data_IF_790045957844
#
_entry.id   IF_790045957844
#
_cell.length_a   1.000
_cell.length_b   1.000
_cell.length_c   1.000
_cell.angle_alpha   90.00
_cell.angle_beta   90.00
_cell.angle_gamma   90.00
#
_symmetry.space_group_name_H-M   'P 1'
#
loop_
_entity.id
_entity.type
_entity.pdbx_description
1 polymer ?
#
# COMPACT_ATOMS: atom_id res chain seq x y z
N UNK A 1 -24.38 -17.92 -45.01
CA UNK A 1 -23.72 -19.20 -44.80
C UNK A 1 -22.25 -19.43 -44.13
N UNK A 2 -22.39 -19.45 -42.66
CA UNK A 2 -21.19 -19.90 -42.13
C UNK A 2 -21.84 -21.03 -41.04
N UNK A 3 -20.04 -21.93 -41.37
CA UNK A 3 -20.20 -23.07 -40.92
C UNK A 3 -20.30 -23.41 -38.92
N UNK A 4 -20.79 -23.99 -38.60
CA UNK A 4 -21.06 -24.17 -36.92
C UNK A 4 -20.05 -25.23 -36.66
N UNK A 5 -18.69 -25.40 -37.19
CA UNK A 5 -18.10 -26.54 -36.88
C UNK A 5 -16.87 -25.80 -35.57
N UNK A 6 -15.98 -24.73 -35.69
CA UNK A 6 -15.58 -24.12 -34.91
C UNK A 6 -15.87 -23.74 -33.65
N UNK A 7 -16.93 -23.63 -33.21
CA UNK A 7 -17.14 -23.56 -31.89
C UNK A 7 -17.40 -24.75 -31.29
N UNK A 8 -17.37 -26.19 -31.98
CA UNK A 8 -17.06 -27.49 -31.20
C UNK A 8 -15.77 -27.68 -30.39
N UNK A 9 -14.54 -27.33 -31.30
CA UNK A 9 -13.36 -27.44 -31.15
C UNK A 9 -12.76 -26.91 -29.55
N UNK A 10 -13.37 -25.85 -29.84
CA UNK A 10 -12.97 -24.95 -28.25
C UNK A 10 -13.42 -25.34 -26.44
N UNK A 11 -14.66 -26.14 -26.74
CA UNK A 11 -15.35 -26.49 -25.95
C UNK A 11 -14.98 -28.02 -25.86
N UNK A 12 -14.49 -28.75 -26.73
CA UNK A 12 -13.78 -30.27 -26.22
C UNK A 12 -12.25 -29.97 -25.59
N UNK A 13 -11.39 -28.75 -26.16
CA UNK A 13 -10.25 -28.24 -25.59
C UNK A 13 -10.47 -28.05 -24.23
N UNK A 14 -11.24 -27.18 -23.61
CA UNK A 14 -11.66 -26.65 -22.58
C UNK A 14 -11.90 -28.05 -21.04
N UNK A 15 -13.07 -29.01 -21.98
CA UNK A 15 -13.12 -30.35 -21.34
C UNK A 15 -11.54 -30.94 -21.05
N UNK A 16 -10.95 -31.37 -22.16
CA UNK A 16 -9.64 -31.86 -22.22
C UNK A 16 -8.45 -31.56 -20.86
N UNK A 17 -8.56 -30.30 -20.74
CA UNK A 17 -7.90 -29.43 -19.62
C UNK A 17 -8.07 -29.75 -18.33
N UNK A 18 -9.86 -29.71 -17.95
CA UNK A 18 -10.12 -30.10 -16.57
C UNK A 18 -9.80 -31.82 -16.16
N UNK A 19 -9.81 -32.00 -17.32
CA UNK A 19 -9.84 -33.60 -17.08
C UNK A 19 -7.50 -33.89 -15.79
N UNK A 20 -7.52 -33.45 -16.81
CA UNK A 20 -6.04 -33.71 -16.58
C UNK A 20 -5.58 -32.96 -14.92
N UNK A 21 -6.19 -31.78 -14.68
CA UNK A 21 -5.71 -31.04 -13.03
C UNK A 21 -6.83 -32.14 -12.02
N UNK A 22 -7.28 -32.83 -12.35
CA UNK A 22 -8.49 -33.49 -11.40
C UNK A 22 -7.53 -35.16 -10.71
N UNK A 23 -6.50 -34.89 -11.28
CA UNK A 23 -5.82 -36.13 -11.70
C UNK A 23 -4.94 -36.29 -10.57
N UNK A 24 -3.98 -35.24 -10.41
CA UNK A 24 -3.22 -35.21 -9.36
C UNK A 24 -3.00 -34.45 -7.61
N UNK A 25 -4.16 -34.55 -7.46
CA UNK A 25 -4.54 -34.60 -6.24
C UNK A 25 -5.38 -35.53 -4.53
N UNK A 26 -4.66 -36.83 -5.30
CA UNK A 26 -3.93 -38.04 -4.30
C UNK A 26 -3.14 -38.41 -4.01
N UNK A 27 -2.52 -37.95 -2.74
CA UNK A 27 -1.61 -38.01 -2.28
C UNK A 27 -0.84 -37.30 -1.15
N UNK A 28 -1.10 -37.66 0.15
CA UNK A 28 -0.13 -37.35 1.41
C UNK A 28 -0.84 -36.85 2.60
N UNK A 29 -1.12 -37.11 3.37
CA UNK A 29 -1.55 -36.99 4.45
C UNK A 29 -0.93 -37.76 5.52
N UNK A 30 -0.03 -37.14 6.31
CA UNK A 30 1.42 -37.43 7.49
C UNK A 30 0.69 -36.41 9.10
N UNK A 31 0.47 -36.98 9.18
CA UNK A 31 -0.69 -37.12 11.33
C UNK A 31 1.36 -36.80 12.02
N UNK A 32 1.41 -35.92 12.55
CA UNK A 32 2.55 -35.92 13.91
C UNK A 32 1.36 -35.95 15.17
N UNK A 33 1.99 -36.96 15.61
CA UNK A 33 1.36 -37.35 16.84
C UNK A 33 2.76 -36.53 18.08
N UNK A 34 2.12 -35.22 18.80
CA UNK A 34 3.25 -35.03 19.83
C UNK A 34 2.17 -35.40 21.37
N UNK A 35 2.67 -35.58 22.29
CA UNK A 35 2.36 -35.55 23.65
C UNK A 35 2.44 -34.31 24.66
N UNK A 36 2.07 -33.60 24.96
CA UNK A 36 2.30 -32.34 25.64
C UNK A 36 3.62 -32.71 27.30
N UNK A 37 4.28 -32.18 27.97
CA UNK A 37 5.41 -32.43 28.79
C UNK A 37 4.60 -31.38 30.00
N UNK A 38 4.93 -32.10 31.05
CA UNK A 38 4.04 -31.82 32.44
C UNK A 38 4.64 -30.60 32.95
N UNK A 39 5.20 -29.71 32.52
CA UNK A 39 6.20 -28.70 32.56
C UNK A 39 5.10 -27.03 31.92
N UNK A 40 3.82 -27.47 31.24
CA UNK A 40 2.52 -26.08 31.12
C UNK A 40 1.91 -25.99 32.28
N UNK A 41 1.92 -26.72 33.23
CA UNK A 41 0.83 -26.65 34.30
C UNK A 41 1.28 -25.86 35.41
N UNK A 42 2.27 -25.67 35.45
CA UNK A 42 3.06 -24.80 36.91
C UNK A 42 2.85 -23.17 36.55
N UNK A 43 3.45 -22.80 34.87
CA UNK A 43 3.64 -21.29 34.49
C UNK A 43 2.29 -21.22 34.34
N UNK A 44 0.91 -22.15 34.13
CA UNK A 44 -0.09 -21.15 34.01
C UNK A 44 -0.49 -20.91 35.80
N UNK A 45 -0.38 -21.63 36.82
CA UNK A 45 -0.64 -21.29 38.09
C UNK A 45 -0.01 -19.75 38.57
N UNK A 46 1.30 -19.44 38.29
CA UNK A 46 1.96 -18.28 38.02
C UNK A 46 1.39 -16.81 37.57
N UNK A 47 0.79 -16.91 36.33
CA UNK A 47 0.25 -16.19 35.74
C UNK A 47 -1.27 -15.76 36.87
N UNK A 48 -1.83 -16.67 36.88
CA UNK A 48 -2.98 -16.52 37.67
C UNK A 48 -2.72 -16.06 39.18
N UNK A 49 -1.81 -16.08 39.72
CA UNK A 49 -1.43 -16.12 40.94
C UNK A 49 -1.05 -14.32 41.38
N UNK A 50 -0.60 -13.74 40.02
CA UNK A 50 -0.18 -12.26 39.85
C UNK A 50 -1.37 -11.67 39.44
N UNK A 51 -2.40 -11.85 39.10
CA UNK A 51 -3.61 -11.21 39.05
C UNK A 51 -4.50 -11.31 40.34
N UNK A 52 -4.18 -11.64 41.83
CA UNK A 52 -4.85 -11.46 42.83
C UNK A 52 -4.08 -9.99 43.82
N UNK A 53 -3.67 -8.92 43.32
CA UNK A 53 -3.69 -7.98 44.16
C UNK A 53 -3.93 -6.75 43.01
N UNK A 54 -4.53 -6.23 41.76
CA UNK A 54 -5.31 -5.68 41.26
C UNK A 54 -6.50 -5.10 42.33
N UNK A 55 -6.55 -3.72 42.42
CA UNK A 55 -7.69 -3.34 43.38
C UNK A 55 -8.52 -3.14 42.22
N UNK A 56 -10.34 -3.65 42.28
CA UNK A 56 -11.10 -3.26 41.68
C UNK A 56 -11.61 -2.52 41.21
N UNK A 57 -10.64 -2.05 40.13
CA UNK A 57 -10.90 -0.40 39.25
C UNK A 57 -12.09 -1.46 37.98
N UNK A 58 -13.47 -1.36 38.15
CA UNK A 58 -14.34 -1.13 37.36
C UNK A 58 -14.25 -0.47 36.18
N UNK A 59 -13.91 -1.29 35.46
CA UNK A 59 -13.61 -0.76 33.78
C UNK A 59 -14.53 0.45 33.39
N UNK A 60 -13.89 1.66 33.44
CA UNK A 60 -14.38 2.72 33.00
C UNK A 60 -15.40 2.76 31.83
N UNK A 61 -17.14 2.67 32.01
CA UNK A 61 -17.83 2.83 30.96
C UNK A 61 -17.86 3.42 29.63
N UNK A 62 -17.59 3.35 28.66
CA UNK A 62 -17.54 4.12 27.17
C UNK A 62 -18.87 4.89 26.63
N UNK A 63 -18.57 5.86 26.94
CA UNK A 63 -19.87 6.17 26.26
C UNK A 63 -19.68 7.03 24.66
N UNK A 64 -20.39 7.16 23.46
CA UNK A 64 -19.77 7.49 22.56
C UNK A 64 -20.59 8.39 22.09
N UNK A 65 -20.20 9.42 21.52
CA UNK A 65 -20.91 10.71 21.06
C UNK A 65 -20.36 11.14 19.67
N UNK A 66 -21.66 11.74 18.72
CA UNK A 66 -21.59 12.88 17.88
C UNK A 66 -20.59 14.08 17.45
N UNK A 67 -19.75 13.97 17.07
CA UNK A 67 -19.44 15.60 16.89
C UNK A 67 -20.60 16.56 16.54
N UNK A 68 -20.42 17.64 17.28
CA UNK A 68 -21.71 18.67 17.34
C UNK A 68 -23.47 18.78 17.60
N UNK A 69 -23.23 16.78 18.65
CA UNK A 69 -24.23 16.80 19.34
C UNK A 69 -24.20 17.27 20.96
N UNK A 70 -25.11 17.17 21.44
CA UNK A 70 -24.87 17.86 23.15
C UNK A 70 -25.09 16.09 24.13
N UNK A 71 -24.29 16.24 24.59
CA UNK A 71 -23.57 14.77 25.37
C UNK A 71 -23.81 14.77 27.08
N UNK A 72 -24.83 13.87 27.48
CA UNK A 72 -25.12 13.94 29.13
C UNK A 72 -24.81 12.79 29.67
N UNK A 73 -23.57 12.92 30.68
CA UNK A 73 -22.86 11.82 31.21
C UNK A 73 -23.53 12.04 32.97
N UNK A 74 -23.83 10.92 32.54
CA UNK A 74 -24.73 10.60 34.20
C UNK A 74 -23.78 9.58 35.61
N UNK A 75 -23.68 10.36 36.66
CA UNK A 75 -23.17 10.16 37.59
C UNK A 75 -23.37 8.72 38.17
N UNK A 76 -23.60 7.47 36.98
CA UNK A 76 -23.83 6.43 37.82
C UNK A 76 -25.41 5.98 38.16
N UNK A 77 -25.27 5.48 38.83
CA UNK A 77 -27.15 5.16 39.71
C UNK A 77 -27.61 6.23 40.68
N UNK A 78 -26.87 7.20 40.45
CA UNK A 78 -26.59 8.20 42.05
C UNK A 78 -27.93 9.00 41.85
N UNK A 79 -29.06 9.04 43.23
CA UNK A 79 -29.91 10.16 42.99
C UNK A 79 -29.92 11.97 41.88
N UNK A 80 -30.49 12.02 41.43
CA UNK A 80 -31.10 12.85 40.75
C UNK A 80 -30.38 14.41 41.61
N UNK A 81 -30.57 14.32 42.65
CA UNK A 81 -30.16 15.45 43.65
C UNK A 81 -28.98 15.32 44.49
N UNK A 82 -28.31 14.57 43.65
CA UNK A 82 -27.20 14.07 45.28
C UNK A 82 -25.90 15.56 44.48
N UNK A 83 -25.40 15.96 45.30
CA UNK A 83 -23.89 16.78 45.38
C UNK A 83 -22.73 16.26 44.85
N UNK A 84 -22.22 16.37 43.35
CA UNK A 84 -21.54 15.85 42.93
C UNK A 84 -20.41 16.65 42.18
N UNK A 85 -19.51 15.98 42.35
CA UNK A 85 -17.83 17.42 41.33
C UNK A 85 -17.62 16.29 40.14
N UNK A 86 -17.58 17.01 39.08
CA UNK A 86 -16.81 16.39 37.80
C UNK A 86 -15.41 16.69 37.71
N UNK A 87 -14.74 15.67 37.27
CA UNK A 87 -13.25 15.99 37.01
C UNK A 87 -13.18 15.70 35.44
N UNK A 88 -12.32 16.14 34.66
CA UNK A 88 -11.93 15.83 33.22
C UNK A 88 -10.10 15.54 33.08
N UNK A 89 -10.12 13.90 32.48
CA UNK A 89 -9.09 13.71 32.65
C UNK A 89 -8.36 13.90 34.07
N UNK A 90 -8.68 14.18 35.59
CA UNK A 90 -8.22 14.86 35.90
C UNK A 90 -8.06 15.99 36.90
N UNK A 91 -8.51 16.71 35.96
CA UNK A 91 -8.46 18.08 36.37
C UNK A 91 -9.80 18.60 36.41
N UNK A 92 -10.58 19.45 37.37
CA UNK A 92 -11.43 19.75 37.40
C UNK A 92 -12.00 20.96 36.24
N UNK A 93 -13.31 20.49 36.54
CA UNK A 93 -13.82 21.94 35.11
C UNK A 93 -14.73 22.80 35.44
N UNK A 94 -13.98 24.08 34.89
CA UNK A 94 -14.29 25.46 35.34
C UNK A 94 -15.64 25.41 35.01
N UNK A 95 -16.68 26.10 35.55
CA UNK A 95 -17.91 26.16 35.25
C UNK A 95 -19.23 25.16 35.31
N UNK A 96 -18.89 23.76 35.50
CA UNK A 96 -19.65 22.92 34.88
C UNK A 96 -21.26 23.18 34.79
N UNK A 97 -21.60 22.61 33.34
CA UNK A 97 -23.06 22.93 33.25
C UNK A 97 -24.10 21.74 33.71
N UNK A 98 -24.41 21.54 35.06
CA UNK A 98 -24.66 20.11 36.00
C UNK A 98 -26.54 20.26 35.76
N UNK A 99 -27.08 19.70 35.37
CA UNK A 99 -28.54 18.95 35.60
C UNK A 99 -28.38 17.82 37.03
N UNK A 100 -28.90 18.40 37.87
CA UNK A 100 -28.59 17.26 39.08
C UNK A 100 -27.40 16.65 38.88
N UNK A 101 -27.22 15.61 39.33
CA UNK A 101 -26.09 14.46 39.31
C UNK A 101 -25.56 14.36 38.14
N UNK A 102 -25.83 14.85 36.96
CA UNK A 102 -25.16 14.86 35.51
C UNK A 102 -25.10 15.84 34.67
N UNK A 103 -23.98 16.02 34.00
CA UNK A 103 -22.95 16.93 33.69
C UNK A 103 -23.73 16.91 31.65
N UNK A 104 -23.67 17.95 31.78
CA UNK A 104 -24.23 18.18 30.44
C UNK A 104 -23.03 19.01 29.38
N UNK A 105 -23.02 18.37 28.49
CA UNK A 105 -21.79 19.13 27.22
C UNK A 105 -22.55 19.64 26.15
N UNK A 106 -22.41 20.91 25.81
CA UNK A 106 -23.39 21.18 24.16
C UNK A 106 -22.40 21.27 23.37
N UNK A 107 -22.63 20.83 21.93
CA UNK A 107 -21.78 21.35 20.91
C UNK A 107 -20.68 20.27 20.89
N UNK A 108 -20.78 18.86 20.96
CA UNK A 108 -19.29 18.02 21.68
C UNK A 108 -18.34 18.19 20.10
N UNK A 109 -16.72 18.13 20.65
CA UNK A 109 -16.17 18.32 19.47
C UNK A 109 -14.84 17.04 20.06
N UNK A 110 -14.21 16.73 19.14
CA UNK A 110 -13.01 15.59 19.30
C UNK A 110 -12.00 16.46 20.59
N UNK A 111 -11.85 17.24 20.98
CA UNK A 111 -11.02 18.08 22.57
C UNK A 111 -12.15 17.45 23.70
N UNK A 112 -13.18 17.36 23.33
CA UNK A 112 -14.07 16.46 24.42
C UNK A 112 -13.84 15.35 24.95
N UNK A 113 -13.43 14.48 24.39
CA UNK A 113 -12.77 13.08 24.61
C UNK A 113 -12.02 12.67 25.79
N UNK A 114 -12.37 11.92 26.33
CA UNK A 114 -11.63 11.83 27.86
C UNK A 114 -12.33 10.99 28.63
N UNK A 115 -11.79 11.03 29.83
CA UNK A 115 -11.98 10.81 31.57
C UNK A 115 -12.82 11.21 31.91
N UNK A 116 -13.73 11.31 32.18
CA UNK A 116 -14.95 12.01 32.83
C UNK A 116 -14.92 10.75 34.57
N UNK A 117 -14.67 11.71 35.55
CA UNK A 117 -14.53 10.98 36.38
C UNK A 117 -16.32 12.06 37.44
N UNK A 118 -17.15 11.40 38.06
CA UNK A 118 -17.77 12.08 39.20
C UNK A 118 -17.60 11.66 40.53
N UNK A 119 -17.44 12.58 41.53
CA UNK A 119 -17.38 12.26 43.10
C UNK A 119 -18.14 12.39 43.77
N UNK A 120 -18.60 12.01 44.71
CA UNK A 120 -19.08 12.25 46.04
C UNK A 120 -18.68 13.85 46.55
N UNK A 121 -19.82 14.94 46.37
CA UNK A 121 -19.19 15.96 47.26
C UNK A 121 -18.54 16.40 48.33
N UNK A 122 -18.89 15.40 49.51
CA UNK A 122 -18.41 15.97 50.96
C UNK A 122 -17.13 14.42 51.22
N UNK A 123 -16.98 13.02 50.52
CA UNK A 123 -16.04 12.40 50.76
C UNK A 123 -15.24 11.92 50.01
N UNK A 124 -15.39 12.88 48.81
CA UNK A 124 -14.26 12.77 47.54
C UNK A 124 -13.74 11.44 46.98
N UNK A 125 -14.99 10.65 47.12
CA UNK A 125 -14.95 8.95 47.28
C UNK A 125 -15.63 9.41 44.83
N UNK A 126 -14.46 8.42 44.71
CA UNK A 126 -15.04 7.80 43.15
C UNK A 126 -15.96 6.92 43.01
N UNK A 127 -17.61 7.96 42.42
CA UNK A 127 -18.66 7.09 42.17
C UNK A 127 -18.79 6.46 40.88
N UNK A 128 -18.54 7.36 39.97
CA UNK A 128 -18.73 6.97 38.59
C UNK A 128 -17.64 7.42 37.32
N UNK A 129 -16.75 6.37 36.67
CA UNK A 129 -16.00 7.19 35.21
C UNK A 129 -16.73 6.86 34.48
N UNK A 130 -16.85 7.59 33.47
CA UNK A 130 -17.07 7.27 32.10
C UNK A 130 -15.88 7.84 31.20
N UNK A 131 -15.68 6.72 30.13
CA UNK A 131 -14.69 7.50 28.73
C UNK A 131 -15.66 7.36 27.71
N UNK A 132 -15.65 9.48 27.79
CA UNK A 132 -16.17 9.65 26.43
C UNK A 132 -15.25 9.83 25.30
N UNK A 133 -16.25 8.88 24.30
CA UNK A 133 -15.29 9.21 23.32
C UNK A 133 -16.09 9.83 21.85
N UNK A 134 -16.00 10.90 21.35
CA UNK A 134 -16.44 11.63 20.16
C UNK A 134 -16.12 11.29 19.27
N UNK A 135 -16.80 11.07 18.15
CA UNK A 135 -16.14 10.65 16.38
C UNK A 135 -17.36 11.08 15.69
N UNK A 136 -17.06 10.38 14.62
CA UNK A 136 -18.20 10.55 13.66
C UNK A 136 -18.74 9.31 13.32
N UNK A 137 -20.26 8.80 12.85
CA UNK A 137 -20.65 7.96 12.29
C UNK A 137 -20.12 7.47 10.70
N UNK A 138 -19.87 6.73 10.29
CA UNK A 138 -19.16 5.63 9.24
C UNK A 138 -20.05 6.59 8.33
N UNK A 139 -19.40 7.01 7.11
CA UNK A 139 -19.41 6.82 5.23
C UNK A 139 -19.31 5.77 4.71
N UNK A 140 -20.04 5.57 3.68
CA UNK A 140 -19.77 5.08 2.64
C UNK A 140 -17.61 4.23 2.21
N UNK A 141 -17.22 3.48 2.52
CA UNK A 141 -16.07 3.10 2.33
C UNK A 141 -15.77 2.61 0.65
N UNK A 142 -14.88 3.01 0.55
CA UNK A 142 -14.64 2.85 -1.00
C UNK A 142 -14.29 1.64 -1.27
N UNK A 143 -14.43 0.54 -2.00
CA UNK A 143 -14.19 -0.82 -2.27
C UNK A 143 -13.88 -0.72 -3.67
N UNK A 144 -12.63 -1.79 -3.89
CA UNK A 144 -12.20 -1.93 -4.90
C UNK A 144 -11.48 -3.46 -5.12
N UNK A 145 -11.85 -3.84 -6.12
CA UNK A 145 -11.14 -5.39 -6.35
C UNK A 145 -10.50 -5.66 -7.40
N UNK A 146 -9.06 -6.61 -7.26
CA UNK A 146 -7.94 -6.91 -8.62
C UNK A 146 -7.71 -8.14 -8.23
N UNK A 147 -7.29 -8.85 -9.64
CA UNK A 147 -6.74 -9.35 -10.03
C UNK A 147 -5.57 -9.32 -10.42
N UNK A 148 -4.61 -9.71 -9.86
CA UNK A 148 -2.87 -9.80 -10.46
C UNK A 148 -2.37 -11.13 -10.06
N UNK A 149 -2.97 -12.23 -10.04
CA UNK A 149 -2.41 -13.48 -9.72
C UNK A 149 -3.46 -14.86 -10.56
N UNK A 150 -4.52 -13.52 -11.78
CA UNK A 150 -5.23 -14.59 -12.34
C UNK A 150 -4.23 -15.54 -12.81
N UNK A 151 -5.02 -17.20 -13.20
CA UNK A 151 -6.37 -17.70 -12.57
C UNK A 151 -6.53 -17.84 -11.09
N UNK A 152 -5.58 -17.85 -10.24
CA UNK A 152 -5.42 -18.33 -9.10
C UNK A 152 -6.60 -17.86 -8.40
N UNK A 153 -6.19 -16.46 -7.96
CA UNK A 153 -6.90 -15.47 -7.13
C UNK A 153 -7.29 -14.02 -7.13
N UNK A 154 -8.26 -13.20 -6.59
CA UNK A 154 -8.18 -12.04 -6.40
C UNK A 154 -8.14 -11.52 -5.20
N UNK A 155 -8.14 -9.97 -4.82
CA UNK A 155 -8.24 -9.07 -3.74
C UNK A 155 -9.41 -8.18 -3.69
N UNK A 156 -10.07 -7.70 -2.58
CA UNK A 156 -10.60 -6.88 -2.42
C UNK A 156 -9.85 -5.64 -1.43
N UNK A 157 -10.02 -4.65 -1.40
CA UNK A 157 -9.47 -3.54 -0.43
C UNK A 157 -10.65 -2.39 -0.33
N UNK A 158 -10.03 -2.19 1.08
CA UNK A 158 -11.87 -1.42 1.19
C UNK A 158 -10.45 0.31 2.57
N UNK A 159 -11.28 0.97 2.30
CA UNK A 159 -10.89 1.84 3.10
C UNK A 159 -12.00 2.86 3.28
N UNK A 160 -11.58 3.65 4.55
CA UNK A 160 -12.40 4.75 4.50
C UNK A 160 -12.14 6.31 3.90
N UNK A 161 -12.80 6.90 3.31
CA UNK A 161 -12.34 7.98 2.38
C UNK A 161 -12.24 9.57 3.74
N UNK A 162 -12.76 9.00 4.84
CA UNK A 162 -13.43 10.36 5.78
C UNK A 162 -13.27 9.66 7.22
N UNK A 163 -12.09 10.24 8.48
CA UNK A 163 -11.75 9.38 9.26
C UNK A 163 -13.52 9.54 10.40
N UNK A 164 -13.24 8.67 10.92
CA UNK A 164 -14.38 8.68 12.24
C UNK A 164 -13.79 9.25 13.61
N UNK A 165 -12.41 9.21 13.74
CA UNK A 165 -12.03 9.11 15.36
C UNK A 165 -12.62 8.57 16.31
N UNK A 166 -13.38 7.17 15.63
CA UNK A 166 -13.75 6.23 17.04
C UNK A 166 -13.33 4.54 15.91
N UNK A 167 -13.22 3.63 16.94
CA UNK A 167 -13.01 2.51 16.45
C UNK A 167 -14.03 1.96 15.48
N UNK A 168 -13.76 1.56 14.38
CA UNK A 168 -15.07 0.83 13.30
C UNK A 168 -14.18 -0.36 12.99
N UNK A 169 -15.44 -1.41 12.98
CA UNK A 169 -15.43 -2.70 12.50
C UNK A 169 -15.81 -2.91 10.96
N UNK A 170 -15.81 -3.80 10.11
CA UNK A 170 -15.38 -3.81 8.90
C UNK A 170 -16.00 -5.59 8.54
N UNK A 171 -17.12 -5.81 8.14
CA UNK A 171 -17.79 -6.92 7.46
C UNK A 171 -17.84 -6.93 5.98
N UNK A 172 -16.90 -7.95 5.19
CA UNK A 172 -17.48 -8.35 4.15
C UNK A 172 -17.98 -9.73 3.98
N UNK A 173 -18.92 -9.54 2.69
CA UNK A 173 -19.47 -10.41 2.10
C UNK A 173 -19.18 -10.75 0.54
N UNK A 174 -19.08 -11.89 0.17
CA UNK A 174 -18.51 -12.27 -1.25
C UNK A 174 -19.68 -13.27 -1.67
N UNK A 175 -20.24 -13.12 -2.41
CA UNK A 175 -20.97 -13.78 -3.26
C UNK A 175 -21.26 -14.03 -4.58
N UNK A 176 -20.65 -15.10 -5.29
CA UNK A 176 -20.68 -15.70 -6.99
C UNK A 176 -21.74 -16.69 -6.77
N UNK A 177 -22.53 -16.78 -8.26
CA UNK A 177 -23.51 -17.91 -8.62
C UNK A 177 -23.87 -18.57 -7.38
N UNK A 178 -24.78 -17.41 -6.59
CA UNK A 178 -25.80 -17.66 -5.65
C UNK A 178 -24.85 -18.41 -4.50
N UNK A 179 -23.82 -18.44 -4.30
CA UNK A 179 -22.62 -19.01 -3.18
C UNK A 179 -22.05 -17.47 -2.81
N UNK A 180 -22.23 -17.66 -0.85
CA UNK A 180 -21.29 -16.73 -0.64
C UNK A 180 -19.71 -17.83 -0.82
N UNK A 181 -18.59 -17.09 -0.95
CA UNK A 181 -17.45 -17.29 -1.29
C UNK A 181 -16.68 -17.14 0.71
N UNK A 182 -15.56 -17.90 0.57
CA UNK A 182 -14.93 -17.58 2.16
C UNK A 182 -13.68 -16.45 1.42
N UNK A 183 -13.45 -15.18 2.17
CA UNK A 183 -12.46 -14.03 2.45
C UNK A 183 -11.36 -14.67 3.05
N UNK A 184 -10.14 -14.80 2.75
CA UNK A 184 -8.89 -14.92 3.69
C UNK A 184 -8.63 -13.39 3.71
N UNK A 185 -8.77 -12.78 5.08
CA UNK A 185 -8.69 -11.54 5.55
C UNK A 185 -7.03 -11.81 5.56
N UNK A 186 -6.57 -10.26 5.27
CA UNK A 186 -4.62 -10.26 5.60
C UNK A 186 -4.72 -10.07 7.17
N UNK A 187 -3.58 -10.55 7.38
CA UNK A 187 -3.11 -9.81 9.16
C UNK A 187 -2.91 -8.41 9.34
N UNK A 188 -2.23 -7.86 8.18
CA UNK A 188 -1.72 -6.77 7.86
C UNK A 188 -1.62 -6.20 6.42
N UNK A 189 -2.52 -5.41 5.81
CA UNK A 189 -3.22 -4.56 6.24
C UNK A 189 -4.74 -4.94 6.66
N UNK A 190 -5.38 -5.24 7.69
CA UNK A 190 -6.73 -5.27 7.80
C UNK A 190 -7.88 -5.16 6.88
N UNK A 191 -7.61 -4.43 5.92
CA UNK A 191 -8.57 -4.00 5.13
C UNK A 191 -8.58 -4.33 3.72
N UNK A 192 -7.90 -5.70 3.55
CA UNK A 192 -7.91 -6.57 2.58
C UNK A 192 -7.55 -7.71 2.84
N UNK A 193 -8.29 -8.67 1.49
CA UNK A 193 -8.88 -9.88 2.25
C UNK A 193 -8.73 -10.50 0.27
N UNK A 194 -8.40 -11.78 0.65
CA UNK A 194 -7.63 -12.75 -1.14
C UNK A 194 -9.31 -13.88 -1.25
N UNK A 195 -9.78 -13.74 -2.33
CA UNK A 195 -10.87 -14.69 -2.84
C UNK A 195 -9.99 -15.86 -3.54
N UNK A 196 -9.99 -16.87 -3.54
CA UNK A 196 -9.65 -17.89 -4.72
C UNK A 196 -11.13 -17.55 -5.77
N UNK A 197 -10.92 -18.09 -6.94
CA UNK A 197 -11.65 -18.47 -8.05
C UNK A 197 -12.48 -19.87 -7.87
N UNK A 198 -13.28 -20.20 -7.78
CA UNK A 198 -14.37 -21.14 -7.53
C UNK A 198 -14.17 -21.83 -9.02
N UNK A 199 -14.41 -21.17 -9.73
CA UNK A 199 -14.86 -21.70 -12.12
C UNK A 199 -14.48 -20.32 -12.15
N UNK A 200 -13.50 -20.63 -13.34
CA UNK A 200 -13.32 -19.76 -14.56
C UNK A 200 -13.94 -19.89 -15.34
N UNK A 201 -14.01 -18.25 -15.87
CA UNK A 201 -14.68 -17.85 -17.04
C UNK A 201 -16.00 -18.30 -16.78
N UNK A 202 -16.65 -17.75 -15.59
CA UNK A 202 -17.77 -17.60 -14.92
C UNK A 202 -18.81 -16.67 -15.85
N UNK A 203 -19.89 -16.41 -16.48
CA UNK A 203 -20.82 -15.21 -16.75
C UNK A 203 -21.50 -14.65 -16.25
N UNK A 204 -21.42 -15.45 -14.30
CA UNK A 204 -22.20 -15.06 -13.33
C UNK A 204 -21.44 -13.17 -12.99
N UNK A 205 -21.62 -12.36 -12.81
CA UNK A 205 -20.98 -11.78 -11.98
C UNK A 205 -20.55 -11.85 -10.46
N UNK A 206 -19.45 -11.75 -9.84
CA UNK A 206 -19.35 -11.16 -8.39
C UNK A 206 -19.75 -10.26 -8.03
N UNK A 207 -20.13 -10.55 -6.24
CA UNK A 207 -21.15 -9.60 -6.07
C UNK A 207 -20.45 -9.33 -4.31
N UNK A 208 -19.86 -8.22 -4.59
CA UNK A 208 -19.09 -7.86 -3.20
C UNK A 208 -19.71 -6.96 -2.53
N UNK A 209 -19.80 -6.92 -1.28
CA UNK A 209 -20.35 -6.19 -0.05
C UNK A 209 -19.52 -5.80 0.97
N UNK A 210 -19.02 -4.55 1.60
CA UNK A 210 -18.33 -4.23 2.58
C UNK A 210 -18.98 -3.32 3.55
N UNK A 211 -19.62 -3.76 4.73
CA UNK A 211 -20.37 -3.10 5.60
C UNK A 211 -19.22 -2.23 6.82
N UNK A 212 -19.24 -0.91 6.97
CA UNK A 212 -18.59 -0.48 7.92
C UNK A 212 -19.54 0.00 9.43
N UNK A 213 -19.21 -0.47 10.75
CA UNK A 213 -19.87 -0.20 12.13
C UNK A 213 -19.05 0.07 12.74
N UNK A 214 -19.39 1.31 13.54
CA UNK A 214 -19.15 2.09 14.99
C UNK A 214 -20.09 1.93 16.18
N UNK A 215 -19.69 2.48 17.07
CA UNK A 215 -21.07 3.03 18.00
C UNK A 215 -21.50 4.26 17.35
N UNK A 216 -21.67 4.75 16.46
CA UNK A 216 -22.79 5.66 16.01
C UNK A 216 -23.43 5.32 14.84
N UNK A 217 -23.23 4.03 14.10
CA UNK A 217 -23.72 3.64 13.38
C UNK A 217 -22.89 3.01 12.33
N UNK A 218 -23.70 2.74 10.89
CA UNK A 218 -23.19 2.06 9.92
C UNK A 218 -23.37 2.50 8.57
N UNK A 219 -22.94 1.84 7.85
CA UNK A 219 -22.76 2.19 6.22
C UNK A 219 -22.11 1.38 5.05
N UNK A 220 -22.73 1.01 4.28
CA UNK A 220 -21.84 -0.04 3.32
C UNK A 220 -21.68 0.48 1.48
N UNK A 221 -20.90 -0.29 1.69
CA UNK A 221 -20.60 -0.34 -0.48
C UNK A 221 -20.74 -1.66 -0.86
N UNK A 222 -21.71 -1.89 -1.83
CA UNK A 222 -21.88 -2.81 -2.70
C UNK A 222 -20.84 -2.58 -4.57
N UNK A 223 -20.12 -3.49 -4.82
CA UNK A 223 -19.72 -3.85 -6.28
C UNK A 223 -20.13 -4.83 -6.89
N UNK A 224 -20.21 -4.90 -7.79
CA UNK A 224 -20.60 -6.37 -8.59
C UNK A 224 -19.79 -6.11 -10.46
N UNK A 225 -19.09 -6.90 -10.52
CA UNK A 225 -18.29 -7.55 -11.96
C UNK A 225 -17.81 -8.41 -12.60
N UNK A 226 -17.52 -8.34 -13.64
CA UNK A 226 -17.28 -9.86 -14.50
C UNK A 226 -16.07 -10.02 -13.92
N UNK A 227 -15.47 -11.48 -13.92
CA UNK A 227 -14.25 -11.85 -13.70
C UNK A 227 -13.39 -11.17 -14.47
N UNK A 228 -13.66 -11.19 -15.51
CA UNK A 228 -11.87 -10.81 -16.50
C UNK A 228 -11.84 -9.32 -16.55
N UNK A 229 -13.23 -8.04 -15.80
CA UNK A 229 -12.90 -6.80 -15.86
C UNK A 229 -11.83 -6.61 -15.04
N UNK A 230 -11.80 -7.31 -13.43
CA UNK A 230 -10.80 -7.44 -12.53
C UNK A 230 -9.25 -7.18 -12.58
N UNK A 231 -9.38 -8.35 -13.78
CA UNK A 231 -7.44 -8.52 -14.15
C UNK A 231 -6.61 -7.31 -14.35
N UNK A 232 -5.43 -7.59 -13.95
CA UNK A 232 -5.15 -6.39 -13.85
C UNK A 232 -3.31 -7.21 -13.35
N UNK A 233 -2.26 -7.46 -14.00
CA UNK A 233 -1.74 -7.59 -13.51
C UNK A 233 -0.51 -6.76 -13.19
N UNK A 234 0.99 -7.52 -12.05
CA UNK A 234 1.45 -6.67 -12.05
C UNK A 234 2.61 -6.14 -12.75
N UNK A 235 3.20 -5.37 -12.54
CA UNK A 235 4.18 -4.69 -13.58
C UNK A 235 5.74 -5.61 -13.86
N UNK A 236 6.12 -5.75 -14.79
CA UNK A 236 6.88 -6.81 -15.15
C UNK A 236 8.27 -6.53 -14.25
N UNK A 237 8.82 -7.35 -13.72
CA UNK A 237 9.99 -7.40 -12.96
C UNK A 237 11.24 -7.48 -13.65
N UNK A 238 12.25 -6.94 -12.88
CA UNK A 238 13.65 -6.89 -13.82
C UNK A 238 13.99 -6.09 -15.12
N UNK A 239 13.41 -4.83 -15.18
CA UNK A 239 13.53 -4.64 -16.32
C UNK A 239 15.14 -4.25 -16.56
N UNK A 240 15.66 -4.98 -17.80
CA UNK A 240 17.17 -4.02 -17.78
C UNK A 240 17.24 -3.82 -19.58
N UNK A 241 17.54 -2.56 -19.38
CA UNK A 241 18.77 -2.10 -21.28
C UNK A 241 20.08 -2.05 -21.46
N UNK A 242 20.84 -2.87 -22.08
CA UNK A 242 21.67 -2.68 -22.79
C UNK A 242 21.75 -2.38 -23.71
N UNK A 243 23.21 -1.27 -24.18
CA UNK A 243 23.59 -1.21 -25.44
C UNK A 243 24.54 -2.32 -26.06
N UNK A 244 23.96 -2.46 -27.29
CA UNK A 244 24.64 -3.54 -28.13
C UNK A 244 25.97 -3.08 -28.88
N UNK A 245 27.04 -3.99 -28.73
CA UNK A 245 28.24 -3.61 -28.86
C UNK A 245 28.10 -3.23 -30.11
N UNK A 246 28.85 -2.00 -30.88
CA UNK A 246 29.31 -1.51 -32.38
C UNK A 246 28.19 -0.97 -32.84
N UNK A 247 27.30 -1.29 -31.94
CA UNK A 247 25.81 -0.35 -33.04
C UNK A 247 25.33 1.11 -31.98
N UNK A 248 25.64 1.76 -32.41
CA UNK A 248 25.23 3.35 -31.50
C UNK A 248 23.72 3.59 -31.83
N UNK A 249 22.97 3.32 -32.42
CA UNK A 249 21.78 3.46 -32.34
C UNK A 249 20.36 2.32 -31.76
N UNK A 250 21.51 1.05 -30.89
CA UNK A 250 20.10 0.00 -30.51
C UNK A 250 20.58 -0.21 -28.87
N UNK A 251 19.37 -0.51 -28.53
CA UNK A 251 19.66 -0.76 -27.06
C UNK A 251 18.61 -1.70 -27.05
N UNK A 252 19.34 -3.25 -26.21
CA UNK A 252 18.84 -4.02 -26.30
C UNK A 252 17.62 -4.23 -24.54
N UNK A 253 16.49 -4.76 -24.72
CA UNK A 253 15.68 -4.22 -23.86
C UNK A 253 15.06 -5.54 -22.97
N UNK A 254 15.53 -6.28 -21.85
CA UNK A 254 14.62 -7.18 -21.70
C UNK A 254 14.46 -6.98 -20.14
N UNK A 255 12.82 -7.97 -19.71
CA UNK A 255 12.41 -8.43 -18.62
C UNK A 255 11.99 -9.59 -18.14
N UNK A 256 10.93 -9.86 -17.21
CA UNK A 256 10.65 -10.90 -16.81
C UNK A 256 9.03 -10.82 -16.10
N UNK A 257 8.15 -11.92 -16.78
CA UNK A 257 6.85 -11.87 -16.74
C UNK A 257 6.87 -11.80 -14.55
N UNK A 258 6.07 -10.93 -14.33
CA UNK A 258 5.47 -10.88 -12.88
C UNK A 258 5.64 -11.96 -12.33
N UNK A 259 6.29 -11.94 -11.25
CA UNK A 259 6.31 -13.46 -10.30
C UNK A 259 5.36 -13.89 -9.43
N UNK A 260 3.92 -12.68 -9.49
CA UNK A 260 2.77 -12.76 -9.04
C UNK A 260 2.10 -13.96 -10.34
N UNK A 261 2.32 -13.97 -11.23
CA UNK A 261 1.35 -14.28 -12.29
C UNK A 261 1.77 -15.57 -12.47
N UNK A 262 1.07 -16.59 -12.19
CA UNK A 262 1.69 -18.42 -11.72
C UNK A 262 1.44 -19.25 -12.92
N UNK A 263 1.22 -18.70 -14.22
CA UNK A 263 0.68 -19.80 -15.36
C UNK A 263 0.57 -18.68 -16.52
N UNK A 264 1.93 -18.39 -17.37
CA UNK A 264 1.66 -17.43 -18.42
C UNK A 264 1.78 -18.69 -19.48
N UNK A 265 1.95 -19.86 -19.61
CA UNK A 265 1.38 -20.34 -20.37
C UNK A 265 0.43 -20.71 -21.34
N UNK A 266 -0.55 -21.04 -20.04
CA UNK A 266 -1.69 -20.94 -20.40
C UNK A 266 -2.76 -19.56 -20.23
N UNK A 267 -2.10 -18.65 -19.85
CA UNK A 267 -2.64 -17.09 -19.88
C UNK A 267 -1.83 -16.81 -20.26
N UNK A 268 -1.09 -16.07 -21.50
CA UNK A 268 0.41 -15.56 -21.73
C UNK A 268 -0.03 -13.78 -21.68
N UNK A 269 0.91 -13.17 -21.35
CA UNK A 269 1.04 -11.67 -21.37
C UNK A 269 1.46 -11.12 -22.72
N UNK A 270 1.00 -10.03 -23.17
CA UNK A 270 1.32 -9.18 -24.11
C UNK A 270 2.09 -7.64 -23.00
N UNK A 271 3.10 -7.19 -23.78
CA UNK A 271 3.75 -6.63 -23.39
C UNK A 271 3.50 -4.90 -23.92
N UNK A 272 3.30 -3.77 -23.21
CA UNK A 272 3.47 -2.30 -23.80
C UNK A 272 4.89 -1.68 -23.13
N UNK A 273 5.71 -1.73 -24.59
CA UNK A 273 6.87 -0.79 -24.17
C UNK A 273 7.25 0.49 -24.33
N UNK A 274 7.86 1.59 -23.63
CA UNK A 274 7.50 2.61 -24.00
C UNK A 274 9.00 3.36 -23.89
N UNK A 275 9.28 4.31 -24.36
CA UNK A 275 10.86 4.83 -24.33
C UNK A 275 10.73 5.99 -25.11
N UNK A 276 12.16 6.94 -24.54
CA UNK A 276 12.15 8.46 -25.25
C UNK A 276 13.41 8.88 -24.62
N UNK A 277 14.64 9.60 -25.24
CA UNK A 277 15.08 10.06 -24.73
C UNK A 277 15.34 10.85 -23.94
N UNK A 278 16.02 11.50 -23.08
CA UNK A 278 16.14 12.26 -21.60
C UNK A 278 15.80 13.79 -22.30
N UNK A 279 16.38 13.78 -23.49
CA UNK A 279 16.43 15.53 -24.57
C UNK A 279 14.79 15.72 -24.92
N UNK A 280 13.84 14.79 -25.01
CA UNK A 280 12.51 14.89 -25.52
C UNK A 280 11.73 14.61 -24.56
N UNK A 281 10.67 14.78 -24.44
CA UNK A 281 9.44 14.59 -23.61
C UNK A 281 8.38 13.53 -24.46
N UNK A 282 8.86 13.34 -25.55
CA UNK A 282 7.70 12.62 -26.78
C UNK A 282 8.12 10.80 -26.31
N UNK A 283 7.22 10.19 -26.20
CA UNK A 283 7.06 8.44 -25.68
C UNK A 283 6.58 7.81 -26.81
N UNK A 284 7.95 7.01 -27.43
CA UNK A 284 7.77 6.15 -28.28
C UNK A 284 7.20 4.98 -27.80
N UNK A 285 6.03 4.02 -28.61
CA UNK A 285 5.37 2.71 -28.10
C UNK A 285 6.13 1.65 -28.77
N UNK A 286 5.56 0.08 -28.13
CA UNK A 286 5.57 -0.77 -29.12
C UNK A 286 4.74 -1.96 -28.53
N UNK A 287 3.81 -2.16 -28.99
CA UNK A 287 3.23 -3.10 -28.23
C UNK A 287 3.82 -5.11 -29.08
N UNK A 288 4.33 -5.67 -28.20
CA UNK A 288 4.32 -6.92 -28.37
C UNK A 288 4.14 -8.10 -27.69
N UNK A 289 2.96 -8.79 -28.68
CA UNK A 289 2.18 -9.87 -28.55
C UNK A 289 2.93 -10.76 -27.44
N UNK A 290 4.16 -11.30 -27.87
CA UNK A 290 4.89 -12.55 -27.64
C UNK A 290 6.27 -12.01 -26.61
N UNK A 291 7.10 -13.16 -26.00
CA UNK A 291 8.42 -12.77 -25.48
C UNK A 291 8.81 -11.87 -24.53
N UNK A 292 9.70 -11.91 -24.13
CA UNK A 292 10.13 -11.15 -22.92
C UNK A 292 11.43 -9.82 -22.89
N UNK A 293 11.35 -9.71 -24.69
CA UNK A 293 13.21 -9.15 -25.06
C UNK A 293 11.98 -8.23 -26.29
N UNK A 294 12.78 -6.90 -26.24
CA UNK A 294 12.78 -6.31 -27.82
C UNK A 294 13.89 -5.13 -27.36
N UNK A 295 14.45 -4.72 -29.29
CA UNK A 295 15.65 -4.39 -29.34
C UNK A 295 14.96 -2.73 -30.49
N UNK A 296 15.56 -1.83 -29.70
CA UNK A 296 14.86 -0.28 -29.90
C UNK A 296 16.40 -0.44 -30.73
N UNK A 297 16.17 0.41 -32.35
CA UNK A 297 16.79 0.14 -33.46
C UNK A 297 16.89 1.49 -33.42
N UNK A 298 16.67 2.56 -33.22
CA UNK A 298 16.21 3.92 -33.30
C UNK A 298 16.59 4.99 -32.42
N UNK A 299 17.36 4.68 -31.55
CA UNK A 299 17.80 4.91 -30.45
C UNK A 299 19.13 6.61 -30.92
N UNK A 300 19.08 7.46 -30.92
CA UNK A 300 20.13 8.69 -30.76
C UNK A 300 21.26 8.41 -29.75
N UNK A 301 22.33 8.12 -30.67
CA UNK A 301 23.63 8.18 -30.44
C UNK A 301 23.93 8.85 -29.26
N UNK A 302 24.89 8.12 -27.94
CA UNK A 302 25.13 8.65 -26.98
C UNK A 302 24.28 9.63 -26.29
N UNK A 303 22.85 9.17 -26.42
CA UNK A 303 22.04 10.24 -25.32
C UNK A 303 21.40 8.82 -24.62
N UNK A 304 20.60 9.49 -23.14
CA UNK A 304 20.24 8.78 -22.24
C UNK A 304 19.01 8.58 -22.67
N UNK A 305 18.15 7.27 -22.48
CA UNK A 305 17.30 6.93 -22.60
C UNK A 305 16.52 6.86 -21.53
N UNK A 306 15.59 6.82 -20.79
CA UNK A 306 14.05 6.67 -19.90
C UNK A 306 13.10 5.33 -20.44
N UNK A 307 13.40 4.43 -20.22
CA UNK A 307 12.05 2.99 -20.58
C UNK A 307 11.69 2.19 -19.66
N UNK A 308 10.74 1.83 -20.15
CA UNK A 308 9.34 1.21 -18.90
C UNK A 308 8.68 0.62 -19.98
N UNK A 309 8.37 -0.55 -19.33
CA UNK A 309 7.22 -1.75 -19.86
C UNK A 309 5.91 -2.39 -18.63
N UNK A 310 4.57 -2.30 -19.19
CA UNK A 310 3.45 -2.36 -19.15
C UNK A 310 3.39 -4.03 -19.56
N UNK A 311 2.93 -4.72 -18.85
CA UNK A 311 1.96 -6.18 -18.76
C UNK A 311 0.32 -6.09 -18.98
N UNK A 312 -0.03 -7.12 -19.65
CA UNK A 312 -1.19 -7.34 -19.55
C UNK A 312 -1.38 -8.72 -19.95
N UNK A 313 -2.55 -8.96 -19.80
CA UNK A 313 -3.01 -10.65 -20.47
C UNK A 313 -3.76 -10.45 -21.90
N UNK A 314 -3.13 -11.50 -22.10
CA UNK A 314 -3.43 -11.20 -24.37
C UNK A 314 -5.13 -10.96 -24.81
N UNK A 315 -6.38 -11.42 -24.12
CA UNK A 315 -7.21 -10.95 -24.01
C UNK A 315 -7.97 -10.02 -23.01
N UNK A 316 -8.20 -10.48 -21.96
CA UNK A 316 -8.77 -9.94 -20.86
C UNK A 316 -8.44 -8.97 -20.01
N UNK A 317 -8.86 -8.65 -18.92
CA UNK A 317 -8.37 -7.28 -18.13
C UNK A 317 -8.00 -6.15 -18.69
N UNK A 318 -7.38 -5.15 -18.00
CA UNK A 318 -6.19 -4.07 -18.00
C UNK A 318 -5.10 -3.79 -17.74
N UNK A 319 -4.26 -3.12 -18.77
CA UNK A 319 -2.75 -2.78 -18.67
C UNK A 319 -2.13 -2.32 -17.43
N UNK A 320 -1.07 -3.24 -16.74
CA UNK A 320 -0.84 -3.24 -15.30
C UNK A 320 -0.18 -1.79 -15.29
N UNK A 321 0.45 -1.05 -14.06
CA UNK A 321 1.35 0.52 -14.19
C UNK A 321 2.18 0.10 -14.57
N UNK A 322 3.30 1.01 -15.21
CA UNK A 322 4.84 0.84 -15.78
C UNK A 322 5.52 0.80 -14.66
N UNK A 323 6.36 0.03 -15.13
CA UNK A 323 7.22 -0.83 -14.56
C UNK A 323 8.81 0.26 -13.68
N UNK A 324 9.15 0.37 -12.85
CA UNK A 324 10.39 0.90 -12.62
C UNK A 324 11.07 1.07 -13.81
N UNK A 325 11.38 2.65 -13.96
CA UNK A 325 12.33 3.55 -14.75
C UNK A 325 13.48 2.97 -15.30
N UNK A 326 13.96 2.67 -16.46
CA UNK A 326 15.32 1.85 -16.37
C UNK A 326 16.35 2.78 -17.08
N UNK A 327 17.34 2.91 -17.03
CA UNK A 327 18.26 4.22 -18.05
C UNK A 327 19.28 3.72 -18.79
N UNK A 328 19.50 3.82 -19.71
CA UNK A 328 20.34 3.28 -20.69
C UNK A 328 20.69 4.28 -21.79
N UNK A 329 22.14 4.11 -22.19
CA UNK A 329 22.83 4.87 -23.31
C UNK A 329 23.50 4.05 -24.18
N UNK A 330 22.97 3.90 -25.02
CA UNK A 330 23.63 3.19 -26.47
C UNK A 330 25.04 3.06 -26.99
N UNK A 331 25.75 2.28 -27.26
CA UNK A 331 27.01 1.86 -27.23
C UNK A 331 27.59 2.88 -28.19
N UNK A 332 29.02 3.79 -27.62
CA UNK A 332 29.53 4.82 -28.11
C UNK A 332 30.80 4.03 -28.04
N UNK A 333 31.65 4.82 -29.11
CA UNK A 333 32.63 4.44 -29.17
C UNK A 333 33.41 5.20 -27.76
N UNK A 334 34.84 4.49 -27.32
CA UNK A 334 35.44 5.29 -26.46
C UNK A 334 36.28 6.41 -27.08
N UNK A 335 36.59 7.62 -26.56
CA UNK A 335 36.89 8.42 -27.47
C UNK A 335 38.64 7.93 -27.43
N UNK A 336 39.28 7.50 -28.25
CA UNK A 336 40.64 7.51 -28.34
C UNK A 336 41.54 8.52 -28.02
N UNK A 337 42.28 8.72 -26.87
CA UNK A 337 43.13 10.07 -26.83
C UNK A 337 44.46 9.46 -27.61
N UNK A 338 43.73 11.25 -28.36
CA UNK A 338 45.21 11.61 -29.35
C UNK A 338 46.09 12.03 -28.47
N UNK A 339 46.91 11.20 -28.45
CA UNK A 339 48.65 11.44 -27.78
C UNK A 339 49.63 11.77 -29.02
N UNK A 340 49.11 13.69 -28.79
CA UNK A 340 49.84 14.17 -30.29
C UNK A 340 51.23 13.72 -29.53
N UNK A 341 52.06 13.37 -30.46
CA UNK A 341 53.51 13.05 -30.82
C UNK A 341 53.80 14.51 -30.94
N UNK A 342 53.81 15.92 -29.96
CA UNK A 342 54.68 16.59 -30.38
C UNK A 342 55.68 17.15 -29.61
N UNK A 343 57.33 16.66 -29.90
CA UNK A 343 58.52 17.12 -30.15
C UNK A 343 58.85 16.84 -28.80
N UNK A 344 59.90 16.24 -28.27
CA UNK A 344 60.85 16.38 -28.56
C UNK A 344 62.52 15.30 -28.60
N UNK A 345 62.94 15.48 -29.47
CA UNK A 345 64.66 15.15 -29.62
C UNK A 345 65.40 15.89 -28.99
N UNK A 346 66.46 15.39 -28.58
CA UNK A 346 67.34 15.19 -27.92
C UNK A 346 67.49 15.61 -26.54
N UNK A 347 68.39 15.19 -25.02
CA UNK A 347 69.39 14.28 -25.48
C UNK A 347 69.76 13.28 -24.47
N UNK A 348 70.30 12.06 -24.62
CA UNK A 348 70.97 10.68 -23.95
C UNK A 348 71.52 11.34 -22.70
N UNK A 349 70.98 10.81 -21.40
CA UNK A 349 71.61 9.52 -20.85
C UNK A 349 71.21 8.31 -20.10
N UNK A 350 71.79 7.18 -20.31
CA UNK A 350 71.72 5.81 -19.70
C UNK A 350 71.81 5.80 -18.24
N UNK A 351 70.26 5.06 -17.51
CA UNK A 351 70.65 4.64 -16.25
C UNK A 351 69.57 4.02 -16.54
N UNK A 352 69.55 2.70 -15.96
CA UNK A 352 68.93 1.33 -15.95
C UNK A 352 68.51 1.66 -14.48
N UNK A 353 67.19 1.62 -13.89
CA UNK A 353 67.29 0.70 -12.95
C UNK A 353 65.47 0.56 -12.56
N UNK A 354 65.17 -1.14 -12.95
CA UNK A 354 63.39 -1.27 -12.86
C UNK A 354 63.66 -1.23 -11.24
N UNK A 355 62.89 -0.76 -10.98
CA UNK A 355 61.95 -1.00 -9.76
C UNK A 355 60.12 -1.81 -9.46
N UNK A 356 59.63 -2.38 -9.41
CA UNK A 356 58.22 -2.82 -9.39
C UNK A 356 58.07 -2.20 -7.65
N UNK A 357 56.74 -1.76 -7.78
CA UNK A 357 56.19 -1.57 -6.43
C UNK A 357 54.69 -1.22 -6.57
N UNK A 358 54.28 -2.09 -6.38
CA UNK A 358 52.38 -2.48 -5.95
C UNK A 358 51.77 -1.07 -4.93
N UNK A 359 50.77 -0.69 -5.17
CA UNK A 359 50.21 -0.39 -4.32
C UNK A 359 49.09 -0.49 -3.84
N UNK A 360 48.91 -0.98 -2.43
CA UNK A 360 47.89 -1.27 -1.50
C UNK A 360 46.97 -0.19 -1.36
N UNK A 361 45.79 -0.30 -1.14
CA UNK A 361 44.55 0.63 -0.75
C UNK A 361 44.54 0.48 0.71
N UNK A 362 44.56 1.66 1.63
CA UNK A 362 44.05 2.33 2.95
C UNK A 362 42.88 2.17 3.00
N UNK A 363 41.98 1.77 4.07
CA UNK A 363 40.78 2.33 3.90
C UNK A 363 40.37 3.32 5.78
N UNK A 364 39.53 3.96 5.39
CA UNK A 364 39.02 4.50 6.38
C UNK A 364 37.73 5.35 6.31
N UNK A 365 36.79 4.52 7.74
CA UNK A 365 36.14 4.83 8.73
C UNK A 365 36.48 5.74 9.54
N UNK A 366 35.57 6.72 9.94
CA UNK A 366 35.12 7.20 11.10
C UNK A 366 34.31 8.26 11.13
N UNK A 367 32.90 8.68 11.82
CA UNK A 367 32.35 9.70 11.90
C UNK A 367 32.84 10.87 13.02
N UNK A 368 31.53 12.10 13.07
CA UNK A 368 32.35 12.93 13.61
C UNK A 368 30.83 13.31 14.10
N UNK A 369 30.37 13.74 15.22
CA UNK A 369 29.25 14.82 16.06
C UNK A 369 29.52 15.71 15.99
N UNK A 370 28.10 16.77 15.66
CA UNK A 370 28.65 18.15 15.47
C UNK A 370 28.37 18.91 16.72
N UNK A 371 29.55 19.68 17.29
CA UNK A 371 29.56 20.63 18.53
C UNK A 371 28.88 21.91 17.47
N UNK A 372 28.12 22.69 18.39
CA UNK A 372 27.58 24.07 18.31
C UNK A 372 28.62 24.96 18.05
N UNK A 373 28.47 26.29 16.74
CA UNK A 373 29.54 27.50 17.28
C UNK A 373 28.36 28.72 17.04
N UNK A 374 28.00 29.87 18.05
CA UNK A 374 27.04 30.89 17.80
C UNK A 374 27.74 31.51 17.17
N UNK A 375 27.06 32.29 15.95
CA UNK A 375 27.18 33.12 15.19
C UNK A 375 26.14 34.14 14.71
N UNK A 376 25.99 35.41 15.49
CA UNK A 376 25.38 36.98 14.71
C UNK A 376 24.69 36.80 13.78
N UNK A 377 23.86 37.84 13.86
CA UNK A 377 22.44 37.94 13.16
C UNK A 377 23.45 38.68 12.15
N UNK A 378 22.71 38.56 10.41
CA UNK A 378 22.89 39.42 9.14
C UNK A 378 21.75 39.47 8.62
N UNK A 379 20.58 40.56 8.54
CA UNK A 379 19.97 41.10 8.23
C UNK A 379 20.05 41.25 6.83
N UNK A 380 19.42 40.48 5.63
CA UNK A 380 19.36 40.83 4.51
C UNK A 380 18.07 41.24 4.19
N UNK A 381 17.92 42.34 3.68
CA UNK A 381 16.98 43.23 2.87
C UNK A 381 16.11 42.54 1.49
N UNK A 382 15.05 42.40 1.65
CA UNK A 382 14.38 41.65 0.57
C UNK A 382 13.68 42.96 -0.17
N UNK A 383 14.19 43.36 -1.41
CA UNK A 383 13.51 44.25 -2.83
C UNK A 383 12.21 43.66 -3.33
N UNK A 384 10.97 43.48 -3.72
CA UNK A 384 9.80 43.56 -3.93
C UNK A 384 10.07 43.66 -5.50
N UNK A 385 9.63 42.35 -6.27
CA UNK A 385 9.20 42.39 -7.67
C UNK A 385 8.09 43.02 -7.82
N UNK A 386 7.55 43.67 -9.01
CA UNK A 386 6.55 44.37 -9.27
C UNK A 386 5.72 43.19 -9.88
N UNK A 387 4.23 42.76 -10.09
CA UNK A 387 3.41 41.96 -10.65
C UNK A 387 2.66 42.95 -11.64
N UNK A 388 2.38 42.87 -12.85
CA UNK A 388 1.64 43.50 -13.99
C UNK A 388 0.55 42.84 -13.70
N UNK A 389 -0.28 43.43 -14.17
CA UNK A 389 -1.67 43.11 -14.56
C UNK A 389 -2.47 42.87 -15.86
N UNK A 390 -2.90 42.23 -16.81
CA UNK A 390 -3.10 42.63 -17.81
C UNK A 390 -4.98 42.77 -18.19
N UNK A 391 -4.61 44.20 -18.62
CA UNK A 391 -6.18 44.64 -19.00
C UNK A 391 -6.54 44.47 -20.15
N UNK A 392 -7.93 43.21 -20.03
CA UNK A 392 -8.63 43.03 -21.16
C UNK A 392 -9.40 43.93 -21.82
N UNK A 393 -9.27 44.21 -23.20
CA UNK A 393 -9.89 45.22 -24.31
C UNK A 393 -11.04 44.86 -24.61
N UNK A 394 -12.32 45.23 -24.44
CA UNK A 394 -13.59 45.12 -25.25
C UNK A 394 -13.50 45.23 -26.39
N UNK A 395 -13.48 44.77 -27.80
CA UNK A 395 -14.10 45.40 -28.85
C UNK A 395 -15.39 44.15 -29.16
N UNK A 396 -16.45 45.42 -29.64
CA UNK A 396 -17.77 45.58 -30.10
C UNK A 396 -18.25 43.75 -31.16
#
# INVERSE_FOLDING_TARGET
MANPVTSACCVILAAMMMMMVSAQRRGQEVKPKSRPLLTDYLFQERLQSQRAGRSSQREPHIQYEQTGSDAILRCGTVDQDAAVTWTVNGTDIENPHLNGSSLLLHNVNLSHSGYYSCFEGSSWKLWHQTNLRVGNPPREPVLMCRSNNYPASFYCSWHLPFPTFIPNTFNITVIHDSKQLYCEKDPFPKNRCHIKYSRLFSTQKYQVTVVVTNALGKNSTSISFDEFSIVKPDPPENVVAKPVHNNPRRLEVTWQIPSTWPDADSFPLKFFLRYRPLILDQWQHVELSEGTSHTITDAYAGKEYIIQVAAKDYEIGTWSDWSVATYATPWTEEPKYITTESQKTETTTRITTTTTTTYVVPPSTKVCEPESVIGSTVRLSWLPALLLAPVGILIM
#
